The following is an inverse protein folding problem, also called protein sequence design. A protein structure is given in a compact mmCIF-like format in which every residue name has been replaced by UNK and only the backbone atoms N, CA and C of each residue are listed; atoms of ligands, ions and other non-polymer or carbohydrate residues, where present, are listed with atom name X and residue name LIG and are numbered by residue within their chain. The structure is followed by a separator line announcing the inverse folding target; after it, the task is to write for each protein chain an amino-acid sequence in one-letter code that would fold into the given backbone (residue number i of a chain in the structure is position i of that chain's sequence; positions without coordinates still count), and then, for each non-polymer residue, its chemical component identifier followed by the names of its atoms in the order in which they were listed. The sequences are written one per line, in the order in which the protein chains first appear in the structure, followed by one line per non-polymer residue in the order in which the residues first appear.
data_IF_748415645256
#
_entry.id   IF_748415645256
#
_cell.length_a   1.000
_cell.length_b   1.000
_cell.length_c   1.000
_cell.angle_alpha   90.00
_cell.angle_beta   90.00
_cell.angle_gamma   90.00
#
_symmetry.space_group_name_H-M   'P 1'
#
loop_
_entity.id
_entity.type
_entity.pdbx_description
1 polymer ?
#
# COMPACT_ATOMS: atom_id res chain seq x y z
N UNK A 1 40.71 -11.88 -10.02
CA UNK A 1 39.40 -12.13 -8.83
C UNK A 1 38.33 -13.18 -9.23
N UNK A 2 38.10 -14.08 -8.37
CA UNK A 2 37.35 -15.17 -8.32
C UNK A 2 36.34 -14.94 -9.64
N UNK A 3 35.83 -13.83 -9.70
CA UNK A 3 34.53 -13.72 -10.76
C UNK A 3 35.68 -13.59 -12.22
N UNK A 4 36.04 -12.88 -12.01
CA UNK A 4 37.12 -13.16 -13.64
C UNK A 4 37.71 -14.58 -14.40
N UNK A 5 38.11 -15.29 -13.56
CA UNK A 5 38.71 -16.37 -13.48
C UNK A 5 37.55 -17.70 -13.67
N UNK A 6 36.22 -17.26 -13.09
CA UNK A 6 35.02 -17.91 -13.57
C UNK A 6 34.90 -17.67 -14.75
N UNK A 7 34.60 -16.30 -15.38
CA UNK A 7 34.27 -15.85 -16.79
C UNK A 7 35.71 -16.79 -17.66
N UNK A 8 36.51 -16.54 -17.43
CA UNK A 8 37.13 -17.32 -18.33
C UNK A 8 37.07 -18.32 -18.49
N UNK A 9 37.14 -19.39 -17.26
CA UNK A 9 37.05 -20.57 -17.69
C UNK A 9 35.64 -20.81 -17.89
N UNK A 10 34.37 -20.16 -18.11
CA UNK A 10 33.59 -20.33 -18.68
C UNK A 10 33.53 -20.09 -20.39
N UNK A 11 34.34 -18.68 -20.64
CA UNK A 11 34.52 -18.61 -21.64
C UNK A 11 35.23 -19.61 -22.63
N UNK A 12 35.86 -20.20 -21.58
CA UNK A 12 37.06 -21.24 -22.65
C UNK A 12 36.43 -22.68 -22.88
N UNK A 13 35.37 -22.87 -21.97
CA UNK A 13 34.42 -24.72 -21.69
C UNK A 13 33.42 -24.07 -22.84
N UNK A 14 32.45 -22.97 -23.32
CA UNK A 14 31.62 -22.80 -23.81
C UNK A 14 31.38 -21.83 -25.31
N UNK A 15 32.65 -21.25 -25.50
CA UNK A 15 32.91 -20.13 -25.92
C UNK A 15 32.02 -18.81 -25.77
N UNK A 16 30.98 -18.47 -24.86
CA UNK A 16 30.57 -17.82 -24.39
C UNK A 16 31.04 -16.72 -23.37
N UNK A 17 31.36 -15.41 -23.46
CA UNK A 17 31.44 -14.52 -22.29
C UNK A 17 30.74 -14.16 -21.55
N UNK A 18 30.09 -14.70 -20.63
CA UNK A 18 29.00 -13.90 -19.15
C UNK A 18 29.95 -13.46 -18.66
N UNK A 19 29.08 -11.91 -17.61
CA UNK A 19 29.93 -10.94 -17.34
C UNK A 19 29.15 -11.22 -15.87
N UNK A 20 30.30 -11.99 -14.79
CA UNK A 20 29.65 -12.07 -13.18
C UNK A 20 29.50 -10.93 -12.25
N UNK A 21 28.77 -10.04 -11.50
CA UNK A 21 28.85 -9.54 -10.78
C UNK A 21 29.45 -9.91 -9.44
N UNK A 22 29.84 -9.60 -9.01
CA UNK A 22 30.59 -9.81 -7.70
C UNK A 22 29.68 -9.45 -6.43
N UNK A 23 28.64 -8.85 -6.58
CA UNK A 23 27.34 -9.01 -5.65
C UNK A 23 26.98 -9.87 -5.84
N UNK A 24 26.68 -10.47 -6.62
CA UNK A 24 25.53 -11.48 -7.31
C UNK A 24 25.89 -12.24 -7.04
N UNK A 25 27.19 -12.89 -7.01
CA UNK A 25 27.96 -14.29 -6.37
C UNK A 25 28.21 -14.30 -5.03
N UNK A 26 28.33 -12.82 -4.39
CA UNK A 26 28.15 -13.09 -3.08
C UNK A 26 27.34 -13.09 -2.43
N UNK A 27 25.77 -12.94 -2.77
CA UNK A 27 24.31 -13.17 -2.50
C UNK A 27 24.48 -14.75 -2.93
N UNK A 28 24.58 -15.37 -4.02
CA UNK A 28 24.46 -16.75 -3.81
C UNK A 28 25.51 -17.53 -2.79
N UNK A 29 26.29 -17.32 -2.33
CA UNK A 29 27.52 -17.92 -1.83
C UNK A 29 26.63 -17.49 -0.26
N UNK A 30 26.38 -16.52 -0.30
CA UNK A 30 25.40 -16.27 1.29
C UNK A 30 24.41 -16.86 1.30
N UNK A 31 23.75 -17.93 0.16
CA UNK A 31 22.15 -18.71 0.65
C UNK A 31 20.87 -17.76 0.39
N UNK A 32 21.78 -16.63 0.55
CA UNK A 32 20.21 -15.61 0.84
C UNK A 32 19.27 -15.97 -0.19
N UNK A 33 17.98 -16.01 -0.46
CA UNK A 33 16.92 -15.99 -1.37
C UNK A 33 16.96 -13.99 -1.55
N UNK A 34 16.63 -13.86 -3.36
CA UNK A 34 16.18 -12.28 -3.24
C UNK A 34 15.22 -11.85 -2.65
N UNK A 35 14.11 -13.32 -2.18
CA UNK A 35 13.33 -12.55 -1.30
C UNK A 35 13.71 -11.99 0.22
N UNK A 36 14.36 -13.14 0.70
CA UNK A 36 15.06 -12.57 1.89
C UNK A 36 15.79 -11.25 1.78
N UNK A 37 16.82 -11.02 1.20
CA UNK A 37 16.87 -10.10 0.97
C UNK A 37 16.50 -8.76 0.78
N UNK A 38 15.05 -8.93 -0.16
CA UNK A 38 14.30 -7.86 -0.19
C UNK A 38 13.70 -7.63 1.03
N UNK A 39 13.16 -8.64 1.80
CA UNK A 39 12.21 -8.53 3.07
C UNK A 39 13.18 -7.51 3.95
N UNK A 40 14.79 -7.86 4.32
CA UNK A 40 15.42 -7.16 5.20
C UNK A 40 15.73 -5.22 4.61
N UNK A 41 15.20 -5.00 3.38
CA UNK A 41 15.27 -3.75 2.67
C UNK A 41 14.04 -3.44 2.61
N UNK A 42 12.88 -4.52 3.06
CA UNK A 42 11.59 -3.24 2.72
C UNK A 42 10.91 -2.44 4.12
N UNK A 43 10.49 -1.50 3.68
CA UNK A 43 9.92 -0.09 4.53
C UNK A 43 8.73 -0.90 5.66
N UNK A 44 8.14 -1.42 5.26
CA UNK A 44 7.31 -2.46 6.04
C UNK A 44 7.83 -3.71 6.82
N UNK A 45 7.63 -3.62 8.37
CA UNK A 45 7.62 -5.13 8.57
C UNK A 45 6.92 -5.91 8.29
N UNK A 46 6.73 -7.11 8.63
CA UNK A 46 5.44 -7.90 8.45
C UNK A 46 4.38 -7.96 9.37
N UNK A 47 4.69 -6.73 10.71
CA UNK A 47 3.39 -6.95 11.52
C UNK A 47 2.82 -5.74 10.58
N UNK A 48 3.44 -4.66 10.27
CA UNK A 48 2.98 -3.29 10.02
C UNK A 48 2.16 -3.77 8.72
N UNK A 49 2.95 -4.71 7.86
CA UNK A 49 1.69 -4.76 6.27
C UNK A 49 0.82 -5.50 6.49
N UNK A 50 0.61 -6.68 7.61
CA UNK A 50 -0.47 -7.14 8.19
C UNK A 50 -1.55 -5.76 8.24
N UNK A 51 -1.14 -4.96 9.05
CA UNK A 51 -2.05 -3.43 9.67
C UNK A 51 -2.91 -2.95 8.38
N UNK A 52 -1.37 -2.55 7.52
CA UNK A 52 -2.25 -2.08 6.57
C UNK A 52 -2.86 -2.79 5.80
N UNK A 53 -2.70 -4.21 5.31
CA UNK A 53 -3.46 -5.00 4.58
C UNK A 53 -5.03 -4.67 5.64
N UNK A 54 -4.85 -5.04 6.71
CA UNK A 54 -6.56 -5.52 7.14
C UNK A 54 -6.81 -4.05 7.28
N UNK A 55 -6.39 -2.25 7.36
CA UNK A 55 -6.66 -1.38 7.07
C UNK A 55 -7.28 -1.66 5.53
N UNK A 56 -6.80 -1.45 4.84
CA UNK A 56 -7.30 -1.43 3.08
C UNK A 56 -8.86 -2.17 3.71
N UNK A 57 -8.47 -3.86 3.83
CA UNK A 57 -10.08 -4.52 3.80
C UNK A 57 -10.81 -3.95 4.66
N UNK A 58 -10.79 -3.41 5.82
CA UNK A 58 -12.11 -2.59 6.70
C UNK A 58 -12.38 -1.50 6.00
N UNK A 59 -11.72 -0.31 5.26
CA UNK A 59 -12.13 0.67 4.38
C UNK A 59 -13.00 -0.07 3.23
N UNK A 60 -12.28 -1.15 2.69
CA UNK A 60 -13.16 -1.53 1.27
C UNK A 60 -14.64 -2.34 2.05
N UNK A 61 -14.78 -2.67 3.06
CA UNK A 61 -15.73 -3.40 3.67
C UNK A 61 -16.74 -2.64 3.49
N UNK A 62 -16.13 -1.24 4.21
CA UNK A 62 -16.89 -0.28 4.59
C UNK A 62 -17.52 0.30 2.97
N UNK A 63 -17.14 0.05 1.75
CA UNK A 63 -17.90 0.43 0.68
C UNK A 63 -16.68 1.84 -0.04
N UNK A 64 -15.91 1.80 0.60
CA UNK A 64 -14.78 2.71 0.19
C UNK A 64 -13.76 2.57 -0.25
N UNK A 65 -13.78 1.35 -1.46
CA UNK A 65 -12.36 1.35 -1.79
C UNK A 65 -11.12 2.52 -2.25
N UNK A 66 -9.71 2.48 -1.59
CA UNK A 66 -9.31 3.34 -1.57
C UNK A 66 -8.42 4.07 -2.98
N UNK A 67 -8.97 5.32 -3.60
CA UNK A 67 -7.55 5.35 -4.76
C UNK A 67 -6.28 5.20 -4.45
N UNK A 68 -5.60 4.63 -5.55
CA UNK A 68 -4.15 4.42 -5.54
C UNK A 68 -3.90 5.72 -4.97
N UNK A 69 -3.84 7.08 -4.80
CA UNK A 69 -3.45 7.86 -4.48
C UNK A 69 -4.26 8.26 -2.67
N UNK A 70 -5.50 7.96 -2.39
CA UNK A 70 -5.40 8.32 -1.27
C UNK A 70 -4.99 7.07 -0.29
N UNK A 71 -4.75 5.67 -0.61
CA UNK A 71 -3.76 4.82 -0.31
C UNK A 71 -2.32 5.20 0.02
N UNK A 72 -1.66 5.84 -1.06
CA UNK A 72 -0.36 6.10 -0.90
C UNK A 72 -0.07 7.13 0.04
N UNK A 73 -1.30 8.28 0.59
CA UNK A 73 -1.11 9.21 1.33
C UNK A 73 -1.44 8.30 3.03
N UNK A 74 -2.38 7.85 3.03
CA UNK A 74 -2.54 6.86 4.38
C UNK A 74 -1.14 6.30 4.57
N UNK A 75 -0.36 5.52 3.53
CA UNK A 75 0.37 4.68 3.90
C UNK A 75 1.61 5.51 4.50
N UNK A 76 1.77 6.73 3.89
CA UNK A 76 2.86 7.79 4.10
C UNK A 76 2.59 7.86 5.61
N UNK A 77 1.00 8.75 5.81
CA UNK A 77 0.76 8.59 7.10
C UNK A 77 1.47 8.03 8.04
N UNK A 78 0.67 6.68 8.03
CA UNK A 78 1.35 5.56 8.78
C UNK A 78 2.76 5.33 9.15
N UNK A 79 3.12 5.77 8.08
CA UNK A 79 5.08 5.38 7.95
C UNK A 79 6.03 6.04 8.63
N UNK A 80 5.59 7.90 8.38
CA UNK A 80 5.91 8.86 9.39
C UNK A 80 5.60 8.62 10.45
N UNK A 81 4.44 8.45 10.93
CA UNK A 81 3.89 8.18 12.24
C UNK A 81 5.00 6.89 13.00
N UNK A 82 5.31 6.36 12.39
CA UNK A 82 6.20 4.73 12.79
C UNK A 82 7.60 5.28 12.76
N UNK A 83 8.35 5.60 11.58
CA UNK A 83 10.01 6.10 10.91
C UNK A 83 10.40 7.26 11.48
N UNK A 84 9.58 8.38 11.95
CA UNK A 84 9.63 9.82 11.96
C UNK A 84 9.76 10.60 10.86
N UNK A 85 9.94 11.53 11.25
CA UNK A 85 10.31 13.07 9.95
C UNK A 85 11.15 12.51 9.15
N UNK A 86 12.17 11.59 9.38
CA UNK A 86 13.09 11.41 8.44
C UNK A 86 12.57 10.41 6.86
N UNK A 87 11.44 10.10 7.14
CA UNK A 87 11.01 8.96 6.22
C UNK A 87 10.64 9.91 5.17
N UNK A 88 11.65 9.36 4.17
CA UNK A 88 11.15 10.18 2.55
C UNK A 88 10.03 10.00 2.12
N UNK A 89 9.04 9.29 2.24
CA UNK A 89 7.94 8.83 1.26
C UNK A 89 8.13 7.27 0.97
N UNK A 90 6.91 6.51 0.61
CA UNK A 90 7.18 5.57 0.15
C UNK A 90 7.07 5.96 -1.54
N UNK A 91 8.14 5.19 -2.13
CA UNK A 91 8.24 4.97 -4.29
C UNK A 91 7.16 5.66 -5.00
N UNK A 92 7.13 6.50 -5.86
CA UNK A 92 5.60 6.28 -7.27
C UNK A 92 4.77 5.16 -7.17
N UNK A 93 5.72 3.82 -7.65
CA UNK A 93 5.03 2.83 -8.20
C UNK A 93 4.55 1.75 -6.94
N UNK A 94 4.95 2.39 -5.25
CA UNK A 94 5.14 0.93 -4.46
C UNK A 94 3.75 1.11 -4.61
N UNK A 95 2.65 1.73 -4.30
CA UNK A 95 0.79 1.39 -4.36
C UNK A 95 0.59 -0.08 -5.42
N UNK A 96 0.98 0.55 -6.54
CA UNK A 96 1.26 -0.34 -7.77
C UNK A 96 1.50 -1.74 -7.10
N UNK A 97 2.87 -1.56 -6.89
CA UNK A 97 3.67 -3.13 -6.45
C UNK A 97 2.97 -3.68 -5.23
N UNK A 98 2.95 -3.16 -4.11
CA UNK A 98 1.57 -3.34 -2.69
C UNK A 98 0.67 -4.58 -3.34
N UNK A 99 -0.16 -3.75 -4.11
CA UNK A 99 -1.68 -4.47 -4.52
C UNK A 99 -1.16 -5.45 -5.41
N UNK A 100 -0.22 -5.31 -6.45
CA UNK A 100 0.14 -6.51 -7.22
C UNK A 100 0.54 -7.56 -6.31
N UNK A 101 1.59 -7.27 -4.92
CA UNK A 101 2.12 -8.62 -4.53
C UNK A 101 0.78 -9.17 -3.29
N UNK A 102 -0.05 -7.94 -2.97
CA UNK A 102 -1.16 -8.42 -2.09
C UNK A 102 -3.08 -8.89 -2.80
N UNK A 103 -2.56 -9.03 -4.11
CA UNK A 103 -4.11 -9.10 -4.99
C UNK A 103 -4.71 -9.82 -4.49
N UNK A 104 -4.39 -11.46 -3.92
CA UNK A 104 -5.14 -12.23 -3.89
C UNK A 104 -6.27 -12.07 -2.45
N UNK A 105 -5.63 -11.54 -1.93
CA UNK A 105 -6.00 -10.62 -0.63
C UNK A 105 -6.69 -9.79 -0.56
N UNK A 106 -6.43 -8.51 -1.33
CA UNK A 106 -7.21 -7.47 -2.03
C UNK A 106 -8.42 -7.33 -2.64
N UNK A 107 -8.33 -8.16 -3.76
CA UNK A 107 -9.28 -8.51 -4.60
C UNK A 107 -10.86 -9.07 -4.76
N UNK A 108 -11.05 -9.45 -3.46
CA UNK A 108 -11.80 -9.63 -3.03
C UNK A 108 -13.13 -8.53 -2.53
N UNK A 109 -12.17 -7.59 -1.39
CA UNK A 109 -12.88 -6.54 -1.33
C UNK A 109 -13.13 -5.31 -2.63
N UNK A 110 -11.99 -5.50 -3.90
CA UNK A 110 -11.74 -4.12 -4.47
C UNK A 110 -12.98 -4.65 -5.51
N UNK A 111 -13.35 -5.81 -5.62
CA UNK A 111 -13.73 -6.55 -7.05
C UNK A 111 -15.57 -6.75 -6.23
N UNK A 112 -16.03 -6.22 -5.04
CA UNK A 112 -17.15 -6.48 -4.77
C UNK A 112 -18.13 -5.58 -5.75
N UNK A 113 -19.78 -6.27 -6.18
CA UNK A 113 -20.28 -5.65 -6.93
C UNK A 113 -20.88 -4.32 -6.39
N UNK A 114 -21.22 -3.37 -7.17
CA UNK A 114 -22.15 -1.87 -6.49
C UNK A 114 -22.90 -2.29 -5.90
N UNK A 115 -23.74 -2.82 -5.71
CA UNK A 115 -24.85 -3.29 -5.02
C UNK A 115 -24.57 -3.71 -3.84
N UNK A 116 -23.72 -4.79 -3.48
CA UNK A 116 -23.11 -4.80 -2.24
C UNK A 116 -22.26 -3.97 -1.64
N UNK A 117 -21.66 -2.84 -2.38
CA UNK A 117 -20.87 -1.94 -2.23
C UNK A 117 -22.17 -0.66 -1.41
N UNK A 118 -23.30 -0.25 -1.71
CA UNK A 118 -23.93 0.49 -1.60
C UNK A 118 -25.14 0.18 -0.17
N UNK A 119 -25.36 -1.05 -0.42
CA UNK A 119 -26.14 -1.53 1.07
C UNK A 119 -25.19 -1.13 1.96
N UNK A 120 -23.19 -1.83 1.58
CA UNK A 120 -22.41 -1.53 2.60
C UNK A 120 -22.25 -0.02 3.40
N UNK A 121 -22.10 0.77 2.41
CA UNK A 121 -22.01 2.00 2.53
C UNK A 121 -23.26 2.97 3.32
N UNK A 122 -24.27 2.01 3.60
CA UNK A 122 -25.85 2.52 4.51
C UNK A 122 -25.71 1.66 5.76
N UNK A 123 -24.65 0.96 5.60
CA UNK A 123 -24.35 0.16 7.32
C UNK A 123 -24.53 1.46 8.54
N UNK A 124 -25.67 1.46 9.03
CA UNK A 124 -26.12 2.31 10.31
C UNK A 124 -24.88 2.92 11.13
N UNK A 125 -24.11 1.77 11.52
CA UNK A 125 -23.18 2.34 12.46
C UNK A 125 -21.84 3.31 11.62
N UNK A 126 -21.48 3.62 10.40
CA UNK A 126 -20.98 4.42 9.09
C UNK A 126 -21.79 5.47 9.03
N UNK A 127 -23.28 5.24 8.55
CA UNK A 127 -24.30 6.57 8.76
C UNK A 127 -24.47 6.91 10.19
N UNK A 128 -24.04 6.64 10.82
CA UNK A 128 -24.41 7.26 12.56
C UNK A 128 -22.81 7.81 12.70
N UNK A 129 -22.12 7.14 12.69
CA UNK A 129 -20.49 8.22 12.57
C UNK A 129 -20.21 9.39 11.61
N UNK A 130 -20.91 9.24 10.06
CA UNK A 130 -20.69 10.72 9.23
C UNK A 130 -21.79 11.68 10.25
N UNK A 131 -23.35 11.30 10.51
CA UNK A 131 -24.05 12.27 10.94
C UNK A 131 -23.15 12.87 11.97
N UNK A 132 -22.61 12.12 13.12
CA UNK A 132 -22.46 12.63 14.26
C UNK A 132 -21.00 13.93 14.02
N UNK A 133 -20.50 13.16 12.88
CA UNK A 133 -19.01 14.12 12.46
C UNK A 133 -19.87 15.65 11.61
N UNK A 134 -20.73 15.33 11.11
CA UNK A 134 -21.13 16.36 10.01
C UNK A 134 -21.96 17.32 11.38
N UNK A 135 -22.73 16.78 12.33
CA UNK A 135 -23.07 17.67 13.28
C UNK A 135 -22.07 18.25 13.68
N UNK A 136 -20.97 17.66 14.54
CA UNK A 136 -19.87 18.87 15.11
C UNK A 136 -19.52 19.87 14.30
N UNK A 137 -19.31 19.57 12.81
CA UNK A 137 -18.66 20.50 12.14
C UNK A 137 -19.86 21.36 11.94
N UNK A 138 -21.26 21.30 11.55
CA UNK A 138 -21.94 22.64 11.84
C UNK A 138 -22.14 23.51 12.95
N UNK A 139 -21.92 22.85 14.03
CA UNK A 139 -21.74 23.22 15.47
C UNK A 139 -20.42 24.17 15.38
N UNK A 140 -19.13 23.67 14.75
CA UNK A 140 -17.97 24.41 14.71
C UNK A 140 -18.57 25.53 13.80
N UNK A 141 -19.03 25.46 12.58
CA UNK A 141 -19.39 26.73 11.39
C UNK A 141 -20.42 27.67 12.27
N UNK A 142 -21.46 27.40 12.68
CA UNK A 142 -22.25 28.02 13.36
C UNK A 142 -23.80 27.88 12.08
N UNK A 143 -23.47 26.94 11.35
CA UNK A 143 -25.12 27.00 10.59
C UNK A 143 -25.53 26.07 10.93
N UNK A 144 -26.89 26.69 10.64
CA UNK A 144 -27.92 26.31 11.45
C UNK A 144 -28.64 25.32 10.23
N UNK A 145 -28.76 23.90 10.43
CA UNK A 145 -29.29 22.92 9.85
C UNK A 145 -29.89 22.86 8.50
N UNK A 146 -31.04 24.01 8.88
CA UNK A 146 -31.95 24.53 8.00
C UNK A 146 -31.39 24.86 6.61
N UNK A 147 -29.74 25.31 6.37
CA UNK A 147 -29.67 25.46 5.06
C UNK A 147 -28.85 24.54 4.15
N UNK A 148 -28.82 23.05 4.97
CA UNK A 148 -28.40 22.32 4.31
C UNK A 148 -29.07 21.41 3.04
N UNK A 149 -30.56 21.85 2.60
CA UNK A 149 -31.48 21.56 1.88
C UNK A 149 -32.14 23.04 1.09
N UNK A 150 -31.53 23.90 1.49
CA UNK A 150 -31.91 25.15 0.84
C UNK A 150 -30.98 25.67 -0.28
N UNK A 151 -31.48 25.27 -1.43
CA UNK A 151 -31.07 25.37 -2.80
C UNK A 151 -32.12 26.55 -3.65
N UNK A 152 -31.84 28.04 -2.73
CA UNK A 152 -32.91 29.07 -3.38
C UNK A 152 -32.20 29.86 -4.45
N UNK A 153 -32.12 28.60 -5.34
CA UNK A 153 -31.90 29.52 -6.73
C UNK A 153 -32.73 30.63 -6.66
N UNK A 154 -31.67 31.98 -6.69
CA UNK A 154 -32.74 33.18 -6.96
C UNK A 154 -32.78 33.66 -8.11
#
# INVERSE_FOLDING_TARGET
TVCKDFEQIHLHATGNLIKLSHSTLSQIVSGLSMAEAHAENAWLSTSTTKSVIAYVEEVADGGFPFSHWQFYEHVNEILTTCLGSSFPGVGKCWTWHFIMKYWDHLRTSWSAPLDSKWGQAVNPNMNKAWFDLLEAVLDQLSVSEDHIYTDKIQ
#
